data_IF_812821549186
#
_entry.id   IF_812821549186
#
_cell.length_a   1.000
_cell.length_b   1.000
_cell.length_c   1.000
_cell.angle_alpha   90.00
_cell.angle_beta   90.00
_cell.angle_gamma   90.00
#
_symmetry.space_group_name_H-M   'P 1'
#
loop_
_entity.id
_entity.type
_entity.pdbx_description
1 polymer ?
#
# COMPACT_ATOMS: atom_id res chain seq x y z
N UNK A 1 -10.98 -5.33 -7.00
CA UNK A 1 -9.93 -6.39 -7.10
C UNK A 1 -9.55 -7.30 -5.24
N UNK A 2 -9.90 -8.80 -5.37
CA UNK A 2 -9.28 -8.91 -3.79
C UNK A 2 -7.94 -8.98 -3.67
N UNK A 3 -7.36 -8.23 -2.64
CA UNK A 3 -6.23 -8.24 -2.19
C UNK A 3 -6.65 -8.61 -0.42
N UNK A 4 -5.44 -9.69 -0.44
CA UNK A 4 -5.43 -10.27 1.17
C UNK A 4 -3.62 -10.43 1.68
N UNK A 5 -3.62 -9.98 2.65
CA UNK A 5 -2.39 -10.87 3.83
C UNK A 5 -1.76 -11.86 3.05
N UNK A 6 -2.90 -12.83 3.13
CA UNK A 6 -2.84 -14.62 3.51
C UNK A 6 -2.21 -14.54 2.04
N UNK A 7 -1.34 -16.25 2.05
CA UNK A 7 -1.06 -16.60 0.79
C UNK A 7 -2.04 -17.08 0.39
N UNK A 8 -2.65 -18.07 0.77
CA UNK A 8 -3.75 -19.24 0.45
C UNK A 8 -5.25 -18.28 0.61
N UNK A 9 -6.15 -18.31 -0.18
CA UNK A 9 -7.75 -17.92 0.05
C UNK A 9 -8.62 -19.09 0.16
N UNK A 10 -9.41 -18.81 1.44
CA UNK A 10 -9.63 -20.16 1.54
C UNK A 10 -11.01 -20.04 0.64
N UNK A 11 -11.52 -21.19 -0.23
CA UNK A 11 -12.89 -21.52 -1.16
C UNK A 11 -12.15 -21.04 -2.63
N UNK A 12 -11.02 -20.41 -2.92
CA UNK A 12 -10.27 -20.07 -4.23
C UNK A 12 -9.37 -21.26 -4.14
N UNK A 13 -9.06 -21.45 -5.43
CA UNK A 13 -7.38 -21.93 -6.06
C UNK A 13 -6.36 -20.77 -6.74
N UNK A 14 -5.35 -20.88 -6.69
CA UNK A 14 -5.39 -19.77 -7.35
C UNK A 14 -4.51 -20.69 -9.39
N UNK A 15 -5.30 -20.10 -10.11
CA UNK A 15 -4.93 -20.88 -11.49
C UNK A 15 -3.82 -20.14 -12.31
N UNK A 16 -3.31 -19.42 -12.09
CA UNK A 16 -2.31 -18.61 -12.72
C UNK A 16 -1.58 -17.77 -11.53
N UNK A 17 -0.63 -17.48 -11.74
CA UNK A 17 0.87 -16.88 -10.90
C UNK A 17 0.80 -15.52 -12.09
N UNK A 18 0.77 -14.10 -12.27
CA UNK A 18 0.92 -13.04 -13.06
C UNK A 18 2.18 -12.72 -12.36
N UNK A 19 3.19 -12.88 -11.57
CA UNK A 19 4.32 -12.24 -10.86
C UNK A 19 4.13 -11.33 -9.55
N UNK A 20 5.19 -10.67 -9.50
CA UNK A 20 5.22 -9.59 -8.58
C UNK A 20 4.37 -8.07 -9.29
N UNK A 21 3.75 -7.62 -7.88
CA UNK A 21 3.05 -6.19 -8.06
C UNK A 21 3.52 -5.28 -7.53
N UNK A 22 3.84 -3.89 -7.71
CA UNK A 22 3.72 -2.96 -6.63
C UNK A 22 3.40 -1.66 -7.01
N UNK A 23 2.96 -1.02 -6.04
CA UNK A 23 2.80 0.72 -6.03
C UNK A 23 3.32 1.31 -5.31
N UNK A 24 4.37 2.34 -5.38
CA UNK A 24 4.92 3.40 -4.35
C UNK A 24 4.48 4.90 -4.59
N UNK A 25 4.74 5.34 -3.69
CA UNK A 25 3.90 6.64 -3.50
C UNK A 25 5.72 7.44 -2.58
N UNK A 26 6.09 8.59 -3.04
CA UNK A 26 7.15 9.51 -2.21
C UNK A 26 6.04 10.61 -1.70
N UNK A 27 6.36 10.92 -0.68
CA UNK A 27 6.23 12.28 0.08
C UNK A 27 7.36 12.74 0.91
N UNK A 28 7.26 14.25 0.49
CA UNK A 28 8.06 15.24 0.76
C UNK A 28 7.99 15.69 2.29
N UNK A 29 8.75 15.73 3.23
CA UNK A 29 8.70 16.27 4.70
C UNK A 29 8.64 18.06 4.59
N UNK A 30 8.26 18.84 3.42
CA UNK A 30 7.91 19.78 3.20
C UNK A 30 6.68 19.93 3.12
N UNK A 31 5.73 18.94 2.67
CA UNK A 31 4.28 18.91 3.21
C UNK A 31 3.95 18.19 4.57
N UNK A 32 4.98 17.87 5.32
CA UNK A 32 5.01 17.21 7.01
C UNK A 32 5.19 18.15 7.57
N UNK A 33 6.01 18.92 7.51
CA UNK A 33 6.65 20.55 8.12
C UNK A 33 5.76 21.22 8.23
N UNK A 34 4.62 21.85 6.97
CA UNK A 34 3.33 22.60 7.41
C UNK A 34 2.45 21.95 8.39
N UNK A 35 2.55 20.85 8.14
CA UNK A 35 1.24 19.61 9.37
C UNK A 35 2.20 20.25 10.91
N UNK A 36 3.87 20.05 10.95
CA UNK A 36 4.32 19.92 12.28
C UNK A 36 4.39 21.58 12.83
N UNK A 37 3.80 22.46 12.30
CA UNK A 37 4.11 23.82 12.50
C UNK A 37 2.35 23.94 12.92
N UNK A 38 2.02 23.57 12.46
CA UNK A 38 0.24 23.11 13.18
C UNK A 38 -0.07 22.42 13.83
N UNK A 39 0.93 21.85 14.75
CA UNK A 39 1.35 21.06 15.87
C UNK A 39 1.74 21.11 17.23
N UNK A 40 2.54 22.31 17.03
CA UNK A 40 3.06 22.48 17.99
C UNK A 40 2.98 22.68 19.43
N UNK A 41 1.48 22.45 19.82
CA UNK A 41 0.99 22.12 21.24
C UNK A 41 0.65 20.34 21.51
N UNK A 42 1.05 19.43 21.14
CA UNK A 42 -0.01 18.23 21.71
C UNK A 42 1.78 17.55 22.26
N UNK A 43 1.29 17.61 23.39
CA UNK A 43 1.66 16.86 24.64
C UNK A 43 1.48 15.14 24.28
N UNK A 44 2.43 14.18 23.80
CA UNK A 44 1.85 12.76 23.64
C UNK A 44 0.45 12.63 23.38
N UNK A 45 0.12 12.10 22.21
CA UNK A 45 -1.11 11.45 21.69
C UNK A 45 -0.47 11.16 19.86
N UNK A 46 -1.85 10.96 19.37
CA UNK A 46 -1.70 10.85 18.10
C UNK A 46 -1.76 11.76 17.37
N UNK A 47 -1.33 12.14 16.36
CA UNK A 47 -1.04 13.38 15.57
C UNK A 47 -2.16 13.09 14.10
N UNK A 48 -3.10 13.20 13.94
CA UNK A 48 -4.47 12.76 13.19
C UNK A 48 -3.73 13.28 12.06
N UNK A 49 -3.71 14.51 11.32
CA UNK A 49 -3.12 14.82 10.46
C UNK A 49 -2.34 13.95 9.40
N UNK A 50 -1.04 13.68 10.47
CA UNK A 50 0.11 12.40 9.56
C UNK A 50 -0.79 11.38 9.81
N UNK A 51 -1.75 10.86 10.38
CA UNK A 51 -2.28 9.52 10.34
C UNK A 51 -3.02 9.77 9.23
N UNK A 52 -3.88 10.47 8.76
CA UNK A 52 -4.72 10.31 7.80
C UNK A 52 -3.94 10.79 6.28
N UNK A 53 -2.39 11.40 6.55
CA UNK A 53 -1.41 11.54 5.55
C UNK A 53 -0.97 10.56 5.41
N UNK A 54 -0.96 9.76 6.28
CA UNK A 54 -0.33 7.90 5.80
C UNK A 54 -1.37 6.84 5.12
N UNK A 55 -2.34 7.07 5.86
CA UNK A 55 -3.38 6.13 5.37
C UNK A 55 -3.73 6.52 3.65
N UNK A 56 -4.11 7.98 3.58
CA UNK A 56 -3.92 8.70 2.16
C UNK A 56 -3.13 8.28 1.15
N UNK A 57 -1.70 8.11 1.36
CA UNK A 57 -0.05 7.58 1.16
C UNK A 57 -0.51 6.30 0.90
N UNK A 58 -1.10 5.25 2.49
CA UNK A 58 -1.20 4.01 1.95
C UNK A 58 -2.20 3.56 0.77
N UNK A 59 -3.60 4.41 1.12
CA UNK A 59 -4.52 4.38 -0.27
C UNK A 59 -3.95 4.43 -1.40
N UNK A 60 -3.34 5.43 -2.14
CA UNK A 60 -2.66 5.38 -2.98
C UNK A 60 -1.94 4.64 -3.38
N UNK A 61 -0.64 4.09 -2.94
CA UNK A 61 0.17 3.39 -3.36
C UNK A 61 -0.67 2.16 -3.38
N UNK A 62 -1.79 1.08 -2.69
CA UNK A 62 -2.64 0.10 -2.76
C UNK A 62 -3.53 0.28 -4.30
N UNK A 63 -3.89 1.61 -4.59
CA UNK A 63 -4.80 1.79 -6.16
C UNK A 63 -3.20 1.64 -6.75
N UNK A 64 -2.55 2.34 -7.08
CA UNK A 64 -1.15 1.53 -8.33
C UNK A 64 -0.70 0.55 -8.06
N UNK A 65 -0.44 -0.35 -7.09
CA UNK A 65 -0.69 -1.96 -7.13
C UNK A 65 -1.45 -2.37 -7.90
N UNK A 66 -2.84 -1.78 -7.73
CA UNK A 66 -3.78 -2.50 -8.22
C UNK A 66 -3.99 -2.53 -9.57
N UNK A 67 -3.94 -1.30 -10.05
CA UNK A 67 -3.76 -0.96 -11.18
C UNK A 67 -2.36 -1.78 -11.78
N UNK A 68 -1.27 -2.29 -11.69
CA UNK A 68 -0.61 -2.83 -12.04
C UNK A 68 -0.67 -4.08 -12.16
N UNK A 69 -1.45 -4.62 -11.12
CA UNK A 69 -2.27 -6.15 -11.64
C UNK A 69 -3.00 -6.25 -12.02
N UNK A 70 -3.99 -5.46 -12.36
CA UNK A 70 -5.26 -5.67 -13.43
C UNK A 70 -4.39 -5.62 -14.82
N UNK A 71 -3.46 -4.83 -15.23
CA UNK A 71 -3.07 -4.55 -16.70
C UNK A 71 -1.81 -6.09 -17.06
N UNK A 72 -1.75 -6.54 -15.69
CA UNK A 72 -1.39 -8.08 -16.03
C UNK A 72 -2.32 -9.17 -16.14
N UNK A 73 -3.84 -8.76 -15.96
CA UNK A 73 -4.53 -9.36 -16.38
C UNK A 73 -5.18 -10.84 -14.58
N UNK A 74 -4.28 -10.21 -13.74
CA UNK A 74 -4.72 -10.66 -12.34
C UNK A 74 -6.67 -10.07 -11.62
N UNK A 75 -6.93 -11.00 -11.33
CA UNK A 75 -8.05 -10.69 -10.42
C UNK A 75 -8.17 -10.62 -8.90
N UNK A 76 -6.97 -10.59 -8.43
CA UNK A 76 -6.60 -10.59 -7.07
C UNK A 76 -5.15 -10.49 -7.03
N UNK A 77 -4.82 -9.87 -5.96
CA UNK A 77 -3.28 -9.89 -5.00
C UNK A 77 -3.21 -10.48 -3.77
N UNK A 78 -2.19 -11.34 -3.76
CA UNK A 78 -2.25 -12.22 -2.32
C UNK A 78 -0.82 -11.98 -1.99
N UNK A 79 -0.83 -12.28 -0.38
CA UNK A 79 0.36 -11.99 0.15
C UNK A 79 1.02 -10.58 -0.13
N UNK A 80 -0.19 -9.58 0.55
CA UNK A 80 0.23 -7.92 0.39
C UNK A 80 0.51 -7.86 1.31
N UNK A 81 1.89 -6.42 1.58
CA UNK A 81 2.58 -5.98 2.35
C UNK A 81 2.93 -4.67 1.89
N UNK A 82 3.50 -3.79 3.06
CA UNK A 82 3.36 -2.79 3.02
C UNK A 82 5.03 -2.71 3.46
N UNK A 83 6.00 -1.73 2.78
CA UNK A 83 7.22 -1.11 3.39
C UNK A 83 6.95 0.25 3.13
N UNK A 84 8.10 0.62 3.75
CA UNK A 84 8.18 2.20 3.94
C UNK A 84 9.89 2.55 4.34
N UNK A 85 10.23 3.50 3.34
CA UNK A 85 12.25 3.74 3.49
C UNK A 85 11.91 5.50 3.39
N UNK A 86 12.87 5.89 4.34
CA UNK A 86 13.16 7.56 4.03
C UNK A 86 14.12 7.06 3.02
N UNK A 87 13.84 8.79 2.44
CA UNK A 87 14.79 8.61 0.98
C UNK A 87 15.63 9.82 1.52
N UNK A 88 16.96 9.91 1.76
CA UNK A 88 17.47 11.29 2.16
C UNK A 88 17.08 11.68 3.82
N UNK A 89 16.60 12.87 4.58
CA UNK A 89 16.36 13.38 5.31
C UNK A 89 15.22 14.38 4.92
N UNK A 90 14.78 14.58 3.69
CA UNK A 90 13.46 15.12 3.72
C UNK A 90 12.23 14.13 2.94
N UNK A 91 12.36 13.25 2.44
CA UNK A 91 11.35 12.18 1.81
C UNK A 91 11.23 10.90 2.66
N UNK A 92 9.67 10.32 2.48
CA UNK A 92 10.19 8.99 2.58
C UNK A 92 8.59 8.57 1.57
N UNK A 93 9.26 6.69 1.29
CA UNK A 93 8.41 6.47 0.77
C UNK A 93 7.40 5.30 1.11
N UNK A 94 6.30 5.12 0.66
CA UNK A 94 5.52 3.70 0.76
C UNK A 94 5.44 3.03 -0.31
N UNK A 95 5.59 1.43 0.02
CA UNK A 95 5.67 0.63 -0.89
C UNK A 95 4.34 -0.54 -0.80
N UNK A 96 3.01 -0.55 -1.47
CA UNK A 96 2.39 -1.73 -1.54
C UNK A 96 2.68 -2.54 -2.28
N UNK A 97 3.25 -3.92 -2.01
CA UNK A 97 3.79 -5.08 -3.06
C UNK A 97 2.94 -6.09 -2.26
N UNK A 98 2.97 -7.24 -3.60
CA UNK A 98 2.34 -8.72 -3.19
C UNK A 98 2.40 -9.71 -4.77
N UNK A 99 2.00 -10.51 -4.98
CA UNK A 99 2.09 -11.56 -5.99
C UNK A 99 1.10 -11.46 -6.51
N UNK A 100 0.76 -10.67 -8.28
CA UNK A 100 -0.90 -10.93 -8.43
C UNK A 100 -1.31 -12.26 -9.00
N UNK A 101 -2.14 -12.86 -8.80
CA UNK A 101 -3.07 -14.13 -9.20
C UNK A 101 -4.21 -14.26 -10.35
N UNK A 102 -4.39 -15.01 -10.64
CA UNK A 102 -6.10 -15.40 -11.07
C UNK A 102 -6.57 -15.74 -10.20
N UNK A 103 -7.72 -15.74 -9.11
CA UNK A 103 -8.10 -16.90 -8.44
C UNK A 103 -9.39 -17.51 -9.05
N UNK A 104 -9.99 -18.21 -8.92
CA UNK A 104 -11.13 -19.33 -9.44
C UNK A 104 -11.87 -20.16 -7.97
N UNK A 105 -12.95 -19.60 -7.96
CA UNK A 105 -13.76 -20.45 -6.68
C UNK A 105 -13.75 -21.97 -6.72
N UNK A 106 -13.46 -22.83 -5.65
CA UNK A 106 -12.86 -24.14 -5.38
C UNK A 106 -15.12 -24.69 -6.00
N UNK A 107 -15.15 -25.55 -6.56
CA UNK A 107 -16.51 -26.25 -6.83
C UNK A 107 -16.64 -27.19 -5.88
#
# INVERSE_FOLDING_TARGET
MLVVTTENVKGYIVREVKGEVFGLVVRSRGLVGNIMASLRSLIGGEIHEYTSLLEDTRKQAVDRMVQNAQVMGANAIVMMRFDSSEIGQTMSEIVAYGTAVVLEKEA
#
